data_IF_493828203553
#
_entry.id   IF_493828203553
#
_cell.length_a   1.000
_cell.length_b   1.000
_cell.length_c   1.000
_cell.angle_alpha   90.00
_cell.angle_beta   90.00
_cell.angle_gamma   90.00
#
_symmetry.space_group_name_H-M   'P 1'
#
loop_
_entity.id
_entity.type
_entity.pdbx_description
1 polymer ?
#
# COMPACT_ATOMS: atom_id res chain seq x y z
N UNK A 1 -50.41 -73.07 19.82
CA UNK A 1 -49.96 -72.60 19.47
C UNK A 1 -49.64 -71.07 19.81
N UNK A 2 -47.89 -71.25 19.70
CA UNK A 2 -47.34 -70.08 20.51
C UNK A 2 -46.81 -69.14 18.82
N UNK A 3 -47.62 -67.80 19.02
CA UNK A 3 -47.24 -66.86 18.10
C UNK A 3 -46.01 -66.06 18.26
N UNK A 4 -44.54 -66.09 17.86
CA UNK A 4 -43.28 -65.83 18.06
C UNK A 4 -43.65 -64.46 17.28
N UNK A 5 -43.32 -63.44 17.58
CA UNK A 5 -43.46 -61.73 16.75
C UNK A 5 -41.89 -61.62 17.21
N UNK A 6 -41.39 -61.24 15.74
CA UNK A 6 -39.90 -61.12 15.63
C UNK A 6 -40.00 -59.55 15.77
N UNK A 7 -39.20 -58.56 16.44
CA UNK A 7 -39.30 -57.24 15.87
C UNK A 7 -38.52 -57.08 14.97
N UNK A 8 -38.57 -55.98 14.28
CA UNK A 8 -37.63 -55.50 13.13
C UNK A 8 -37.00 -54.42 13.59
N UNK A 9 -35.77 -54.51 14.04
CA UNK A 9 -34.94 -53.03 14.53
C UNK A 9 -34.50 -52.22 13.42
N UNK A 10 -35.71 -51.36 12.85
CA UNK A 10 -35.05 -50.36 12.16
C UNK A 10 -33.92 -49.36 12.89
N UNK A 11 -32.83 -49.60 11.59
CA UNK A 11 -31.61 -48.91 11.92
C UNK A 11 -31.95 -47.74 11.12
N UNK A 12 -31.73 -46.74 11.42
CA UNK A 12 -32.27 -45.45 11.14
C UNK A 12 -30.58 -44.63 10.90
N UNK A 13 -29.88 -44.74 9.76
CA UNK A 13 -28.67 -44.38 9.64
C UNK A 13 -29.30 -42.68 9.30
N UNK A 14 -28.31 -42.32 10.03
CA UNK A 14 -28.72 -40.83 10.36
C UNK A 14 -26.85 -39.92 9.40
N UNK A 15 -27.45 -40.23 8.08
CA UNK A 15 -26.09 -39.48 7.32
C UNK A 15 -26.22 -37.75 7.80
N UNK A 16 -24.77 -37.76 9.12
CA UNK A 16 -24.48 -36.98 9.09
C UNK A 16 -23.64 -36.27 7.98
N UNK A 17 -24.54 -35.09 7.08
CA UNK A 17 -23.75 -34.65 6.47
C UNK A 17 -22.58 -33.67 6.85
N UNK A 18 -21.49 -33.61 7.09
CA UNK A 18 -20.53 -32.36 7.89
C UNK A 18 -20.72 -31.47 6.82
N UNK A 19 -20.49 -30.65 7.44
CA UNK A 19 -20.46 -29.13 6.49
C UNK A 19 -19.35 -29.26 5.72
N UNK A 20 -18.46 -29.12 4.58
CA UNK A 20 -17.22 -29.15 4.20
C UNK A 20 -16.96 -28.37 4.61
N UNK A 21 -15.65 -27.88 5.71
CA UNK A 21 -15.14 -26.50 5.75
C UNK A 21 -13.93 -26.44 4.86
N UNK A 22 -14.81 -25.55 3.74
CA UNK A 22 -13.76 -24.68 2.69
C UNK A 22 -12.86 -24.09 3.53
N UNK A 23 -11.52 -24.77 3.82
CA UNK A 23 -10.66 -23.97 4.17
C UNK A 23 -10.22 -22.47 3.33
N UNK A 24 -10.33 -21.52 3.91
CA UNK A 24 -9.79 -20.39 2.86
C UNK A 24 -8.88 -19.93 1.99
N UNK A 25 -9.15 -20.09 1.04
CA UNK A 25 -8.14 -20.12 0.31
C UNK A 25 -7.15 -18.78 0.44
N UNK A 26 -5.68 -18.97 0.67
CA UNK A 26 -4.97 -17.44 0.84
C UNK A 26 -4.76 -17.09 -0.48
N UNK A 27 -4.54 -15.78 -1.00
CA UNK A 27 -4.78 -15.30 -2.48
C UNK A 27 -2.75 -15.14 -2.55
N UNK A 28 -2.76 -15.93 -3.65
CA UNK A 28 -1.51 -15.06 -4.52
C UNK A 28 -1.02 -14.17 -3.95
N UNK A 29 0.69 -14.23 -4.26
CA UNK A 29 1.19 -12.61 -4.47
C UNK A 29 0.68 -11.94 -5.29
N UNK A 30 0.93 -10.49 -4.79
CA UNK A 30 0.53 -9.83 -5.96
C UNK A 30 1.54 -9.36 -6.93
N UNK A 31 1.01 -8.84 -8.33
CA UNK A 31 2.38 -8.69 -9.18
C UNK A 31 3.03 -7.31 -8.99
N UNK A 32 2.53 -6.43 -7.79
CA UNK A 32 2.51 -4.99 -7.48
C UNK A 32 3.30 -5.69 -5.89
N UNK A 33 4.07 -6.19 -4.84
CA UNK A 33 3.60 -6.58 -3.87
C UNK A 33 4.51 -5.55 -3.11
N UNK A 34 3.73 -5.41 -2.03
CA UNK A 34 4.02 -4.11 -0.54
C UNK A 34 5.11 -4.89 -0.38
N UNK A 35 6.03 -3.39 0.06
CA UNK A 35 7.19 -3.11 0.74
C UNK A 35 7.21 -1.66 1.97
N UNK A 36 7.79 -1.66 2.62
CA UNK A 36 7.89 -0.68 3.72
C UNK A 36 9.52 0.09 3.45
N UNK A 37 9.44 1.27 3.28
CA UNK A 37 10.90 2.09 3.83
C UNK A 37 10.40 2.77 5.03
N UNK A 38 11.80 3.15 5.75
CA UNK A 38 11.46 3.55 7.36
C UNK A 38 12.86 4.32 7.74
N UNK A 39 12.70 5.39 8.25
CA UNK A 39 13.87 6.08 8.92
C UNK A 39 13.49 6.22 10.69
N UNK A 40 14.65 6.10 11.08
CA UNK A 40 15.84 5.88 10.72
C UNK A 40 15.74 4.05 9.87
N UNK A 41 16.76 3.80 9.05
CA UNK A 41 16.45 2.88 8.09
C UNK A 41 17.04 1.80 8.90
N UNK A 42 17.57 1.62 9.94
CA UNK A 42 18.61 0.57 10.83
C UNK A 42 17.22 -0.29 11.67
N UNK A 43 16.89 -1.72 11.04
CA UNK A 43 16.23 -2.69 12.14
C UNK A 43 16.29 -2.28 13.28
N UNK A 44 17.44 -2.18 13.74
CA UNK A 44 18.17 -1.89 14.88
C UNK A 44 17.59 -1.32 16.15
N UNK A 45 16.87 0.19 15.35
CA UNK A 45 16.30 1.40 15.99
C UNK A 45 14.83 1.27 15.56
N UNK A 46 14.05 0.82 17.15
CA UNK A 46 12.32 0.77 16.91
C UNK A 46 12.06 2.33 16.97
N UNK A 47 12.61 3.29 17.36
CA UNK A 47 11.99 4.46 17.27
C UNK A 47 12.04 5.39 15.61
N UNK A 48 10.95 5.06 15.39
CA UNK A 48 10.93 5.40 13.95
C UNK A 48 10.41 7.06 13.88
N UNK A 49 10.85 7.78 13.07
CA UNK A 49 10.64 9.17 12.74
C UNK A 49 9.28 8.90 11.89
N UNK A 50 9.43 8.27 10.48
CA UNK A 50 8.86 8.10 9.44
C UNK A 50 8.76 6.77 8.88
N UNK A 51 7.60 6.25 8.23
CA UNK A 51 7.37 5.10 7.77
C UNK A 51 6.70 5.20 6.39
N UNK A 52 6.70 4.52 5.34
CA UNK A 52 6.08 4.44 4.24
C UNK A 52 5.98 3.17 3.41
N UNK A 53 4.37 2.85 3.58
CA UNK A 53 3.65 1.54 3.04
C UNK A 53 3.49 1.61 1.78
N UNK A 54 4.23 0.88 0.71
CA UNK A 54 3.66 1.17 -1.17
C UNK A 54 3.41 0.04 -1.72
N UNK A 55 2.97 -0.15 -2.59
CA UNK A 55 3.24 -1.17 -3.55
C UNK A 55 4.59 -1.15 -4.69
N UNK A 56 4.73 -2.33 -5.27
CA UNK A 56 6.14 -1.71 -6.25
C UNK A 56 5.39 -2.34 -7.76
N UNK A 57 4.82 -1.50 -8.46
CA UNK A 57 4.80 -2.03 -10.09
C UNK A 57 5.71 -2.03 -10.37
N UNK A 58 6.13 -3.03 -11.53
CA UNK A 58 7.05 -2.74 -12.53
C UNK A 58 6.95 -2.53 -13.71
N UNK A 59 7.69 -1.77 -14.53
CA UNK A 59 7.28 -1.04 -15.86
C UNK A 59 7.47 -2.58 -17.02
N UNK A 60 7.82 -3.40 -16.58
CA UNK A 60 7.75 -4.57 -17.69
C UNK A 60 7.92 -4.25 -19.38
N UNK A 61 8.60 -3.74 -19.66
CA UNK A 61 8.70 -2.93 -21.06
C UNK A 61 7.69 -1.82 -21.30
N UNK A 62 6.89 -0.88 -20.30
CA UNK A 62 6.45 0.23 -20.58
C UNK A 62 6.92 1.55 -20.54
N UNK A 63 6.74 2.30 -21.05
CA UNK A 63 7.27 3.56 -20.27
C UNK A 63 6.31 4.29 -19.07
N UNK A 64 7.29 4.95 -18.51
CA UNK A 64 6.82 5.10 -16.81
C UNK A 64 5.49 6.48 -17.04
N UNK A 65 5.05 7.28 -17.88
CA UNK A 65 4.34 8.25 -18.40
C UNK A 65 2.71 7.37 -18.89
N UNK A 66 3.01 6.35 -19.10
CA UNK A 66 1.87 5.22 -18.71
C UNK A 66 1.13 4.73 -17.61
N UNK A 67 2.23 4.23 -16.62
CA UNK A 67 1.73 4.10 -15.30
C UNK A 67 1.55 6.20 -14.57
N UNK A 68 2.44 6.70 -14.64
CA UNK A 68 2.46 7.30 -14.05
C UNK A 68 2.32 8.92 -15.08
N UNK A 69 1.09 9.14 -15.79
CA UNK A 69 0.92 10.50 -17.12
C UNK A 69 1.05 11.50 -16.01
N UNK A 70 1.89 12.49 -16.87
CA UNK A 70 1.91 14.02 -16.49
C UNK A 70 0.56 15.05 -16.33
N UNK A 71 0.76 15.49 -15.65
CA UNK A 71 -0.51 16.32 -15.17
C UNK A 71 -1.66 15.75 -13.91
N UNK A 72 -1.26 14.49 -13.92
CA UNK A 72 -2.95 13.68 -13.49
C UNK A 72 -1.86 13.34 -12.28
N UNK A 73 -3.08 13.05 -11.00
CA UNK A 73 -2.77 12.38 -9.87
C UNK A 73 -2.51 11.33 -9.91
N UNK A 74 -1.05 10.65 -9.19
CA UNK A 74 -0.67 9.23 -9.20
C UNK A 74 -0.52 8.88 -7.81
N UNK A 75 -1.03 7.57 -8.02
CA UNK A 75 -1.26 7.27 -6.48
C UNK A 75 0.26 6.90 -5.53
N UNK A 76 1.36 7.09 -6.42
CA UNK A 76 2.63 6.94 -6.08
C UNK A 76 3.11 5.12 -5.96
N UNK A 77 2.65 4.38 -6.36
CA UNK A 77 2.72 2.91 -6.59
C UNK A 77 1.53 2.00 -7.01
N UNK A 78 1.25 1.34 -6.50
CA UNK A 78 0.03 0.64 -7.20
C UNK A 78 -1.13 -0.26 -6.41
N UNK A 79 -2.44 -0.02 -6.19
CA UNK A 79 -3.22 -0.50 -5.92
C UNK A 79 -4.07 0.19 -5.11
N UNK A 80 -3.38 0.12 -3.63
CA UNK A 80 -3.57 1.06 -2.77
C UNK A 80 -2.98 2.19 -2.86
N UNK A 81 -3.61 3.78 -2.35
CA UNK A 81 -2.64 5.12 -2.59
C UNK A 81 -1.52 4.71 -1.40
N UNK A 82 0.08 5.44 -1.67
CA UNK A 82 1.18 5.39 -0.69
C UNK A 82 0.50 5.80 0.32
N UNK A 83 0.68 4.66 1.76
CA UNK A 83 0.96 5.12 3.26
C UNK A 83 1.86 6.12 3.88
N UNK A 84 1.90 7.10 4.38
CA UNK A 84 2.96 7.30 4.76
C UNK A 84 2.68 7.80 6.35
N UNK A 85 3.59 7.40 7.50
CA UNK A 85 3.28 7.89 8.48
C UNK A 85 4.22 8.34 9.06
N UNK A 86 4.24 9.72 9.96
CA UNK A 86 5.26 10.27 10.78
C UNK A 86 5.14 10.25 12.16
N UNK A 87 5.57 9.80 13.14
CA UNK A 87 5.37 9.25 14.53
C UNK A 87 5.98 10.66 15.69
N UNK A 88 6.25 11.65 14.92
CA UNK A 88 6.35 12.76 15.90
C UNK A 88 6.07 14.17 14.54
N UNK A 89 5.48 15.17 15.06
CA UNK A 89 5.67 16.59 14.14
C UNK A 89 7.30 16.75 13.66
N UNK A 90 7.03 16.91 12.32
CA UNK A 90 7.97 17.45 11.41
C UNK A 90 7.45 18.81 10.34
N UNK A 91 8.80 18.80 9.76
CA UNK A 91 8.92 20.22 8.71
C UNK A 91 9.24 19.48 7.79
N UNK A 92 8.21 19.60 6.43
CA UNK A 92 7.76 18.34 5.29
C UNK A 92 8.07 19.53 4.00
N UNK A 93 9.40 19.86 3.61
CA UNK A 93 9.29 20.73 2.24
C UNK A 93 9.40 22.25 3.14
N UNK A 94 9.22 22.71 3.89
CA UNK A 94 9.41 23.76 4.92
C UNK A 94 8.18 24.04 5.43
N UNK A 95 7.02 23.33 5.48
CA UNK A 95 5.77 23.23 6.14
C UNK A 95 5.89 22.34 6.82
N UNK A 96 5.32 23.04 8.73
CA UNK A 96 4.96 21.89 9.42
C UNK A 96 4.01 21.32 9.63
N UNK A 97 4.39 19.72 9.63
CA UNK A 97 3.38 18.36 9.26
C UNK A 97 3.26 17.84 10.57
N UNK A 98 2.02 17.92 11.47
CA UNK A 98 1.60 16.73 12.04
C UNK A 98 1.99 15.56 12.14
N UNK A 99 2.25 15.12 13.49
CA UNK A 99 2.41 13.31 14.02
C UNK A 99 1.07 12.53 13.37
N UNK A 100 1.37 11.85 12.67
CA UNK A 100 -0.28 11.45 12.02
C UNK A 100 0.34 10.22 10.81
N UNK A 101 -0.87 9.69 10.32
CA UNK A 101 -0.68 9.11 9.16
C UNK A 101 -1.48 9.80 7.68
N UNK A 102 -1.13 9.44 6.84
CA UNK A 102 -1.42 10.15 5.44
C UNK A 102 -1.33 9.23 4.12
N UNK A 103 -2.02 9.73 3.41
CA UNK A 103 -2.07 9.14 1.51
C UNK A 103 -0.96 10.37 1.13
N UNK A 104 -0.03 9.05 0.19
CA UNK A 104 1.20 10.18 -0.53
C UNK A 104 0.38 10.13 -1.78
N UNK A 105 0.51 11.40 -2.92
CA UNK A 105 0.21 11.22 -4.26
C UNK A 105 0.98 11.89 -4.73
N UNK A 106 1.73 12.05 -6.34
CA UNK A 106 2.75 12.56 -7.26
C UNK A 106 1.37 12.93 -8.22
N UNK A 107 1.84 14.39 -8.78
CA UNK A 107 1.72 14.73 -9.98
C UNK A 107 2.68 15.03 -11.12
N UNK A 108 3.19 13.61 -11.26
CA UNK A 108 4.34 13.66 -12.53
C UNK A 108 4.39 14.60 -13.38
N UNK A 109 5.26 15.66 -14.06
CA UNK A 109 5.48 16.33 -14.48
C UNK A 109 6.44 16.11 -15.96
N UNK A 110 6.16 16.79 -17.35
CA UNK A 110 7.08 16.63 -18.22
C UNK A 110 8.40 17.97 -17.82
N UNK A 111 8.08 18.55 -17.25
CA UNK A 111 9.90 19.43 -16.80
C UNK A 111 9.98 18.35 -15.36
N UNK A 112 11.41 19.09 -14.70
CA UNK A 112 12.34 18.33 -13.82
C UNK A 112 11.65 18.24 -12.55
N UNK A 113 10.59 18.74 -11.85
CA UNK A 113 9.75 18.74 -10.74
C UNK A 113 8.25 18.92 -10.52
N UNK A 114 8.19 17.30 -9.72
CA UNK A 114 7.04 17.03 -9.80
C UNK A 114 6.57 17.50 -8.23
N UNK A 115 5.24 17.44 -8.53
CA UNK A 115 4.47 17.95 -7.03
C UNK A 115 4.41 16.69 -6.21
N UNK A 116 4.65 16.71 -4.89
CA UNK A 116 4.32 15.90 -3.76
C UNK A 116 3.37 15.96 -3.23
N UNK A 117 2.76 15.29 -2.47
CA UNK A 117 1.07 15.68 -2.14
C UNK A 117 1.35 14.82 -0.72
N UNK A 118 0.91 15.42 -0.08
CA UNK A 118 0.56 14.84 1.40
C UNK A 118 -1.03 14.98 1.67
N UNK A 119 -1.98 13.70 1.62
CA UNK A 119 -3.44 14.19 2.18
C UNK A 119 -3.80 13.66 2.89
N UNK A 120 -4.68 14.25 3.50
CA UNK A 120 -5.23 13.60 5.16
C UNK A 120 -6.65 12.70 4.83
N UNK A 121 -6.69 12.08 3.64
CA UNK A 121 -7.17 11.01 2.95
C UNK A 121 -6.50 9.47 3.75
N UNK A 122 -7.18 8.16 4.44
CA UNK A 122 -6.47 7.14 4.52
C UNK A 122 -7.18 6.21 3.70
N UNK A 123 -6.48 5.06 3.44
CA UNK A 123 -7.15 3.71 3.04
C UNK A 123 -8.14 3.82 1.76
N UNK A 124 -6.94 5.14 0.72
CA UNK A 124 -7.75 5.10 -0.46
C UNK A 124 -7.18 3.99 -1.64
N UNK A 125 -8.11 3.31 -2.14
CA UNK A 125 -7.82 2.59 -3.54
C UNK A 125 -7.56 3.62 -4.40
N UNK A 126 -6.21 3.63 -5.00
CA UNK A 126 -5.55 4.41 -5.95
C UNK A 126 -5.91 5.91 -6.09
N UNK A 127 -5.94 6.60 -7.07
CA UNK A 127 -6.01 8.21 -6.74
C UNK A 127 -7.82 8.87 -7.81
N UNK A 128 -8.37 7.25 -7.57
CA UNK A 128 -9.48 7.75 -7.75
C UNK A 128 -11.11 8.60 -7.14
N UNK A 129 -10.40 8.38 -5.59
CA UNK A 129 -11.31 9.20 -4.75
C UNK A 129 -10.17 10.49 -3.83
N UNK A 130 -9.53 10.69 -4.58
CA UNK A 130 -8.59 12.15 -4.85
C UNK A 130 -9.38 12.59 -4.63
N UNK A 131 -9.38 13.74 -3.49
CA UNK A 131 -9.88 15.18 -3.10
C UNK A 131 -8.59 16.57 -2.53
N UNK A 132 -8.54 17.43 -3.34
CA UNK A 132 -7.32 18.67 -3.31
C UNK A 132 -8.09 19.08 -2.02
N UNK A 133 -8.78 19.85 -1.37
CA UNK A 133 -9.24 19.86 -0.26
C UNK A 133 -8.50 19.22 1.10
N UNK A 134 -8.69 18.13 0.90
CA UNK A 134 -7.79 17.49 1.71
C UNK A 134 -6.74 17.20 1.74
N UNK A 135 -5.60 17.97 1.17
CA UNK A 135 -4.40 18.08 0.78
C UNK A 135 -4.09 18.90 2.08
N UNK A 136 -2.83 18.03 3.19
CA UNK A 136 -2.26 19.24 4.10
C UNK A 136 -0.84 19.90 3.38
N UNK A 137 -0.11 19.19 2.89
CA UNK A 137 0.97 19.96 2.39
C UNK A 137 1.31 19.51 0.88
N UNK A 138 1.52 20.55 -0.05
CA UNK A 138 2.24 20.27 -1.64
C UNK A 138 3.49 20.74 -1.33
N UNK A 139 4.50 20.18 -1.84
CA UNK A 139 5.87 20.50 -2.40
C UNK A 139 6.38 20.25 -3.86
N UNK A 140 7.70 20.69 -3.96
CA UNK A 140 8.14 20.50 -5.33
C UNK A 140 9.01 19.53 -5.15
N UNK A 141 8.85 18.43 -5.82
CA UNK A 141 10.14 17.06 -5.74
C UNK A 141 10.82 17.40 -7.01
N UNK A 142 12.26 17.16 -6.88
CA UNK A 142 13.27 17.27 -8.39
C UNK A 142 13.16 15.60 -8.72
N UNK A 143 13.34 15.98 -10.02
CA UNK A 143 13.47 14.64 -10.94
C UNK A 143 15.22 14.19 -11.50
N UNK A 144 15.51 13.02 -11.52
CA UNK A 144 16.68 13.50 -12.01
C UNK A 144 16.67 11.43 -12.98
N UNK A 145 17.59 11.65 -14.23
CA UNK A 145 18.19 10.34 -14.71
C UNK A 145 18.51 9.34 -14.12
N UNK A 146 18.12 8.77 -13.90
CA UNK A 146 18.89 7.53 -13.66
C UNK A 146 19.77 7.06 -14.90
N UNK A 147 20.87 6.49 -14.98
CA UNK A 147 21.80 5.90 -16.13
C UNK A 147 20.91 4.67 -16.40
N UNK A 148 20.48 3.57 -15.44
CA UNK A 148 19.71 2.57 -15.70
C UNK A 148 18.09 2.44 -15.15
N UNK A 149 18.07 1.69 -15.97
CA UNK A 149 16.63 1.39 -15.68
C UNK A 149 15.98 0.85 -14.32
N UNK A 150 15.86 1.70 -13.55
CA UNK A 150 14.73 0.80 -12.07
C UNK A 150 13.54 0.02 -12.53
N UNK A 151 13.36 -0.94 -12.86
CA UNK A 151 12.10 -1.67 -13.31
C UNK A 151 11.28 -2.13 -11.93
N UNK A 152 11.37 -2.59 -10.89
CA UNK A 152 10.39 -1.59 -9.93
C UNK A 152 10.54 -0.78 -8.92
N UNK A 153 9.41 -0.23 -9.00
CA UNK A 153 8.94 1.16 -8.26
C UNK A 153 10.03 1.04 -6.86
N UNK A 154 10.48 2.00 -6.12
CA UNK A 154 11.15 1.99 -5.15
C UNK A 154 11.38 3.12 -3.95
N UNK A 155 11.03 3.36 -2.59
CA UNK A 155 11.16 4.16 -2.18
C UNK A 155 12.05 3.85 -1.15
N UNK A 156 13.23 5.03 -0.81
CA UNK A 156 14.05 4.92 0.41
C UNK A 156 14.57 6.13 1.11
N UNK A 157 14.97 6.31 2.19
CA UNK A 157 14.92 7.45 2.99
C UNK A 157 16.52 7.34 2.59
N UNK A 158 17.08 8.76 2.54
CA UNK A 158 18.70 9.11 2.75
C UNK A 158 19.37 9.07 4.13
N UNK A 159 20.55 8.57 4.29
CA UNK A 159 21.27 8.78 5.52
C UNK A 159 21.53 9.94 5.90
N UNK A 160 21.19 10.91 4.84
CA UNK A 160 21.77 12.31 5.33
C UNK A 160 20.54 13.27 5.83
N UNK A 161 19.51 12.36 6.28
CA UNK A 161 18.48 13.27 6.41
C UNK A 161 18.51 14.14 7.66
N UNK A 162 19.00 15.55 7.79
CA UNK A 162 19.01 16.13 8.82
C UNK A 162 18.06 16.72 9.40
N UNK A 163 17.50 16.15 10.75
CA UNK A 163 16.66 16.73 10.98
C UNK A 163 16.46 18.56 12.08
N UNK A 164 16.29 19.07 10.99
CA UNK A 164 16.35 20.38 11.92
C UNK A 164 14.89 20.39 12.58
#
# INVERSE_FOLDING_TARGET
MKNSILPVAIFIITLISSPQLTAQEFRSLDKSPMDMAAFPSSYKISDKIVKVIYSRPQLKGRDLVKLAPPGKVWRTGANEAVEITFYRDVVFGGKALKAGTYSLFVIPSSNEDWTIIINSAQNVWGSYYYKQDQDVVRVSGKTTKTEENIEAFSMMFDKDMTLK
#
